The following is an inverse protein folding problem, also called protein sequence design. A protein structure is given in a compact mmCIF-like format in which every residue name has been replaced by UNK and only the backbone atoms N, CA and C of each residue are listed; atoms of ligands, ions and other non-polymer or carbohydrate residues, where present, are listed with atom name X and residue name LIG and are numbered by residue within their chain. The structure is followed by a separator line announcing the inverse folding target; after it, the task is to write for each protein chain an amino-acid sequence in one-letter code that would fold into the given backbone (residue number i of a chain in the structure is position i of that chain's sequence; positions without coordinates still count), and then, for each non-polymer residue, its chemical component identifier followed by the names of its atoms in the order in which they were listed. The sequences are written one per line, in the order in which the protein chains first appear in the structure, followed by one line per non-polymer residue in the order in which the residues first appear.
data_IF_389559487038
#
_entry.id   IF_389559487038
#
_cell.length_a   1.000
_cell.length_b   1.000
_cell.length_c   1.000
_cell.angle_alpha   90.00
_cell.angle_beta   90.00
_cell.angle_gamma   90.00
#
_symmetry.space_group_name_H-M   'P 1'
#
loop_
_entity.id
_entity.type
_entity.pdbx_description
1 polymer ?
#
# COMPACT_ATOMS: atom_id res chain seq x y z
N UNK A 1 2.06 9.62 24.49
CA UNK A 1 2.09 8.13 23.42
C UNK A 1 1.38 8.93 22.37
N UNK A 2 2.54 8.77 21.68
CA UNK A 2 3.00 9.78 20.22
C UNK A 2 2.47 9.36 19.47
N UNK A 3 1.17 9.61 18.46
CA UNK A 3 0.65 8.76 16.78
C UNK A 3 1.78 9.60 16.07
N UNK A 4 2.31 10.56 16.42
CA UNK A 4 2.99 11.49 15.01
C UNK A 4 3.86 10.79 14.00
N UNK A 5 4.52 10.06 14.93
CA UNK A 5 6.14 9.33 13.09
C UNK A 5 5.50 8.13 12.02
N UNK A 6 3.60 8.05 12.42
CA UNK A 6 3.11 7.40 11.04
C UNK A 6 3.30 8.45 9.77
N UNK A 7 2.96 9.60 10.20
CA UNK A 7 2.46 10.72 9.33
C UNK A 7 3.55 10.85 7.94
N UNK A 8 5.10 10.82 8.48
CA UNK A 8 6.30 10.80 7.35
C UNK A 8 6.71 9.35 7.39
N UNK A 9 6.48 8.54 7.74
CA UNK A 9 6.32 6.86 6.78
C UNK A 9 5.83 6.65 5.53
N UNK A 10 6.82 5.96 4.53
CA UNK A 10 5.89 5.94 3.57
C UNK A 10 6.56 4.53 2.78
N UNK A 11 5.63 3.67 2.17
CA UNK A 11 6.02 2.11 1.97
C UNK A 11 6.72 2.01 0.34
N UNK A 12 7.57 1.89 -0.16
CA UNK A 12 8.10 1.04 -1.55
C UNK A 12 7.29 0.06 -1.38
N UNK A 13 6.55 -0.08 -2.63
CA UNK A 13 5.90 -1.29 -2.45
C UNK A 13 6.90 -2.46 -3.44
N UNK A 14 7.61 -3.26 -3.26
CA UNK A 14 8.47 -4.43 -3.66
C UNK A 14 7.37 -5.70 -4.11
N UNK A 15 6.83 -6.82 -3.78
CA UNK A 15 5.96 -7.85 -4.09
C UNK A 15 4.68 -7.48 -3.09
N UNK A 16 4.68 -6.69 -2.31
CA UNK A 16 3.34 -5.99 -2.22
C UNK A 16 2.35 -6.92 -1.36
N UNK A 17 3.16 -8.04 -0.37
CA UNK A 17 3.10 -8.84 0.89
C UNK A 17 3.32 -8.24 2.24
N UNK A 18 3.84 -7.53 2.43
CA UNK A 18 3.95 -6.96 4.05
C UNK A 18 3.05 -5.80 3.79
N UNK A 19 2.36 -4.75 3.37
CA UNK A 19 1.70 -3.69 3.14
C UNK A 19 0.38 -3.73 3.08
N UNK A 20 -0.33 -3.71 3.83
CA UNK A 20 -2.28 -3.73 3.81
C UNK A 20 -2.50 -2.73 3.11
N UNK A 21 -3.85 -2.70 1.84
CA UNK A 21 -4.14 -1.78 1.15
C UNK A 21 -4.46 -0.74 1.81
N UNK A 22 -5.63 -0.64 2.90
CA UNK A 22 -6.35 -0.21 3.34
C UNK A 22 -5.78 1.01 4.75
N UNK A 23 -5.10 0.36 5.70
CA UNK A 23 -4.00 0.80 6.58
C UNK A 23 -2.81 1.52 6.64
N UNK A 24 -2.39 0.55 5.70
CA UNK A 24 -0.42 0.81 5.32
C UNK A 24 0.02 1.66 3.66
N UNK A 25 -1.22 1.26 2.71
CA UNK A 25 -0.57 1.12 1.24
C UNK A 25 -0.82 3.06 0.91
N UNK A 26 0.66 3.73 1.13
CA UNK A 26 0.92 4.55 0.45
C UNK A 26 1.24 4.39 -1.13
N UNK A 27 0.46 4.81 -2.25
CA UNK A 27 0.41 5.26 -3.70
C UNK A 27 1.48 5.96 -3.71
N UNK A 28 3.07 5.93 -3.48
CA UNK A 28 3.31 6.83 -3.67
C UNK A 28 3.27 7.68 -2.70
N UNK A 29 4.15 9.61 -2.46
CA UNK A 29 4.52 9.65 -1.12
C UNK A 29 3.76 11.16 -0.95
N UNK A 30 2.60 10.63 -1.28
CA UNK A 30 1.23 12.40 -1.21
C UNK A 30 0.07 11.42 -0.95
N UNK A 31 -0.30 9.80 -0.96
CA UNK A 31 -1.03 9.20 -1.29
C UNK A 31 -1.80 8.33 -0.61
N UNK A 32 -3.08 7.77 0.64
CA UNK A 32 -2.83 6.46 0.53
C UNK A 32 -4.27 6.65 0.57
N UNK A 33 -4.51 4.82 -0.15
CA UNK A 33 -6.30 4.47 -0.39
C UNK A 33 -6.78 4.61 1.01
N UNK A 34 -6.40 4.53 1.96
CA UNK A 34 -7.11 4.76 3.33
C UNK A 34 -7.73 5.83 3.64
N UNK A 35 -6.80 6.97 2.92
CA UNK A 35 -7.25 8.38 3.23
C UNK A 35 -8.16 8.63 2.34
N UNK A 36 -9.03 7.57 1.54
CA UNK A 36 -10.27 8.35 0.81
C UNK A 36 -11.25 7.24 1.56
N UNK A 37 -12.44 8.08 1.93
CA UNK A 37 -13.64 7.93 2.85
C UNK A 37 -14.34 7.08 1.81
N UNK A 38 -13.76 5.32 1.80
CA UNK A 38 -14.21 4.81 0.57
C UNK A 38 -14.81 3.80 1.49
N UNK A 39 -15.57 2.81 1.20
CA UNK A 39 -16.41 1.35 1.53
C UNK A 39 -15.72 0.54 0.88
N UNK A 40 -14.80 -0.28 1.77
CA UNK A 40 -13.78 -0.99 1.61
C UNK A 40 -15.04 -2.49 1.70
N UNK A 41 -14.37 -2.95 0.22
CA UNK A 41 -14.86 -4.44 -0.03
C UNK A 41 -14.22 -5.37 1.43
N UNK A 42 -15.83 -6.33 2.00
CA UNK A 42 -15.26 -7.13 2.81
C UNK A 42 -14.00 -8.06 2.74
N UNK A 43 -13.73 -8.47 0.89
CA UNK A 43 -12.95 -9.18 1.05
C UNK A 43 -11.12 -8.36 0.75
N UNK A 44 -11.26 -7.22 0.78
CA UNK A 44 -10.31 -6.17 0.95
C UNK A 44 -9.65 -5.58 2.40
N UNK A 45 -10.42 -5.81 3.12
CA UNK A 45 -9.88 -5.07 4.44
C UNK A 45 -8.65 -5.26 5.16
N UNK A 46 -8.23 -6.79 5.03
CA UNK A 46 -7.10 -7.10 5.01
C UNK A 46 -6.42 -7.42 4.44
N UNK A 47 -6.62 -7.41 3.47
CA UNK A 47 -5.99 -7.91 1.67
C UNK A 47 -4.17 -6.69 1.73
N UNK A 48 -3.77 -7.64 1.26
CA UNK A 48 -2.13 -7.09 1.08
C UNK A 48 -2.03 -6.57 -0.52
N UNK A 49 -1.42 -5.59 -0.76
CA UNK A 49 -1.34 -4.94 -2.12
C UNK A 49 -1.31 -6.02 -3.50
N UNK A 50 -0.59 -6.98 -3.44
CA UNK A 50 -0.14 -8.32 -4.26
C UNK A 50 -1.77 -8.82 -4.30
N UNK A 51 -2.80 -8.90 -3.78
CA UNK A 51 -3.86 -9.05 -3.70
C UNK A 51 -4.56 -8.05 -5.37
N UNK A 52 -4.36 -6.98 -5.28
CA UNK A 52 -4.76 -6.12 -6.50
C UNK A 52 -3.89 -6.43 -7.67
N UNK A 53 -3.19 -7.66 -7.73
CA UNK A 53 -2.92 -8.17 -8.93
C UNK A 53 -3.56 -9.06 -9.27
N UNK A 54 -3.71 -9.71 -10.19
CA UNK A 54 -4.23 -11.16 -11.36
C UNK A 54 -2.93 -12.03 -11.34
N UNK A 55 -3.67 -13.35 -11.43
CA UNK A 55 -2.68 -13.94 -11.96
C UNK A 55 -1.26 -14.18 -12.84
N UNK A 56 -1.56 -13.02 -13.59
CA UNK A 56 -0.96 -13.08 -14.88
C UNK A 56 0.12 -11.37 -14.03
N UNK A 57 0.51 -11.23 -13.33
CA UNK A 57 1.04 -10.47 -12.09
C UNK A 57 0.46 -8.93 -12.44
N UNK A 58 -0.47 -8.57 -12.50
CA UNK A 58 -0.64 -7.09 -13.39
C UNK A 58 -1.44 -6.55 -12.93
N UNK A 59 -1.94 -5.46 -12.35
CA UNK A 59 -2.86 -4.67 -11.89
C UNK A 59 -4.48 -5.70 -12.45
N UNK A 60 -5.48 -6.19 -11.52
CA UNK A 60 -6.59 -6.27 -11.59
C UNK A 60 -7.19 -5.22 -11.82
N UNK A 61 -7.71 -4.87 -13.04
CA UNK A 61 -8.32 -3.63 -13.01
C UNK A 61 -9.59 -3.78 -13.36
N UNK A 62 -10.23 -5.08 -13.56
CA UNK A 62 -11.69 -5.15 -13.12
C UNK A 62 -12.27 -5.22 -11.83
N UNK A 63 -11.23 -5.92 -10.62
CA UNK A 63 -11.57 -5.46 -9.45
C UNK A 63 -11.24 -3.88 -8.92
N UNK A 64 -10.16 -3.10 -9.55
CA UNK A 64 -10.22 -1.79 -9.20
C UNK A 64 -11.20 -0.88 -9.96
N UNK A 65 -11.52 -0.91 -11.09
CA UNK A 65 -12.57 -0.48 -11.42
C UNK A 65 -14.13 -0.51 -10.36
N UNK A 66 -14.33 -1.58 -10.31
CA UNK A 66 -15.24 -1.88 -9.29
C UNK A 66 -15.68 -1.26 -7.94
N UNK A 67 -14.52 -1.30 -7.42
CA UNK A 67 -14.14 -0.49 -6.30
C UNK A 67 -13.20 1.25 -6.08
N UNK A 68 -13.02 1.65 -7.14
CA UNK A 68 -11.86 2.78 -6.86
C UNK A 68 -12.60 3.98 -7.77
N UNK A 69 -12.38 5.02 -7.37
CA UNK A 69 -12.62 5.95 -8.54
C UNK A 69 -11.89 6.45 -9.44
N UNK A 70 -12.07 6.64 -10.77
CA UNK A 70 -10.96 6.70 -12.14
C UNK A 70 -10.03 7.36 -11.60
N UNK A 71 -9.80 8.75 -11.15
CA UNK A 71 -8.46 9.10 -10.68
C UNK A 71 -7.71 8.56 -9.77
N UNK A 72 -8.11 7.41 -9.23
CA UNK A 72 -7.21 6.61 -8.28
C UNK A 72 -6.52 5.43 -9.23
N UNK A 73 -7.43 5.15 -9.73
CA UNK A 73 -7.17 4.20 -10.99
C UNK A 73 -6.22 4.43 -11.51
N UNK A 74 -6.23 5.69 -12.28
CA UNK A 74 -4.81 6.35 -13.09
C UNK A 74 -3.77 6.13 -12.36
N UNK A 75 -3.87 6.35 -11.12
CA UNK A 75 -2.48 6.59 -10.29
C UNK A 75 -1.73 4.74 -10.00
N UNK A 76 -2.76 4.04 -9.81
CA UNK A 76 -2.61 2.68 -9.73
C UNK A 76 -1.37 2.50 -10.90
N UNK A 77 -2.12 2.23 -11.89
CA UNK A 77 -1.94 2.09 -13.18
C UNK A 77 -0.59 2.93 -13.65
N UNK A 78 -0.23 4.00 -13.47
CA UNK A 78 1.01 4.55 -13.67
C UNK A 78 2.34 4.16 -13.17
N UNK A 79 1.79 3.30 -11.80
CA UNK A 79 2.85 2.49 -10.93
C UNK A 79 3.23 0.94 -11.64
N UNK A 80 3.86 0.22 -11.60
CA UNK A 80 4.43 -0.98 -11.44
C UNK A 80 3.77 -2.24 -10.82
N UNK A 81 3.14 -3.13 -10.89
CA UNK A 81 2.34 -3.61 -10.05
C UNK A 81 3.53 -4.79 -9.41
N UNK A 82 2.94 -4.82 -8.03
CA UNK A 82 4.01 -5.82 -6.89
C UNK A 82 4.22 -6.96 -7.85
N UNK A 83 5.78 -7.03 -7.78
CA UNK A 83 6.36 -8.73 -8.04
C UNK A 83 7.33 -9.15 -7.10
N UNK A 84 7.22 -10.56 -7.22
CA UNK A 84 8.30 -11.32 -6.31
C UNK A 84 9.71 -10.50 -6.78
N UNK A 85 9.86 -9.93 -8.19
CA UNK A 85 11.78 -9.94 -8.33
C UNK A 85 11.91 -8.33 -8.12
N UNK A 86 10.75 -7.71 -7.77
CA UNK A 86 10.97 -6.19 -7.08
C UNK A 86 11.54 -6.16 -5.84
N UNK A 87 11.89 -7.67 -5.18
CA UNK A 87 11.94 -7.97 -3.64
C UNK A 87 10.99 -7.18 -2.57
N UNK A 88 11.81 -7.40 -1.13
CA UNK A 88 10.52 -7.47 -0.35
C UNK A 88 9.48 -5.71 -0.32
N UNK A 89 9.32 -5.82 0.50
CA UNK A 89 8.33 -4.06 0.81
C UNK A 89 9.49 -3.52 1.87
N UNK A 90 9.52 -2.03 1.41
CA UNK A 90 10.08 -1.41 2.39
C UNK A 90 10.21 -0.01 2.76
N UNK A 91 9.18 -0.37 4.15
CA UNK A 91 9.14 1.26 4.42
C UNK A 91 10.55 1.94 4.92
N UNK A 92 9.79 2.89 4.12
CA UNK A 92 10.98 4.74 4.41
C UNK A 92 10.78 5.63 5.57
N UNK A 93 11.34 6.12 6.50
CA UNK A 93 11.35 7.26 7.31
C UNK A 93 11.97 8.27 6.73
N UNK A 94 11.39 9.49 6.68
CA UNK A 94 11.93 11.13 6.11
C UNK A 94 12.75 11.00 6.88
N UNK A 95 12.81 11.13 8.05
CA UNK A 95 14.00 11.50 9.46
C UNK A 95 14.30 10.32 9.78
N UNK A 96 15.44 9.56 9.23
CA UNK A 96 16.33 8.11 9.54
C UNK A 96 16.59 8.43 11.31
N UNK A 97 16.84 6.85 11.57
CA UNK A 97 17.15 6.46 12.69
C UNK A 97 15.92 5.72 14.17
N UNK A 98 14.75 6.23 14.00
CA UNK A 98 13.74 6.37 15.01
C UNK A 98 12.66 4.64 14.44
N UNK A 99 12.45 4.31 13.29
CA UNK A 99 11.47 3.90 12.91
C UNK A 99 11.43 1.87 13.33
N UNK A 100 12.78 1.57 14.00
CA UNK A 100 12.73 0.33 14.81
C UNK A 100 13.32 0.22 16.21
N UNK A 101 13.05 0.67 16.87
CA UNK A 101 13.25 0.44 18.43
C UNK A 101 12.35 -0.27 19.00
N UNK A 102 11.80 -0.43 19.50
CA UNK A 102 10.71 -1.18 20.60
C UNK A 102 10.26 -2.56 20.05
N UNK A 103 10.41 -3.97 20.29
CA UNK A 103 10.42 -4.84 20.32
C UNK A 103 11.37 -6.17 20.82
N UNK A 104 11.44 -5.51 22.03
CA UNK A 104 12.03 -6.67 22.78
C UNK A 104 11.73 -6.51 24.37
N UNK A 105 10.82 -6.88 24.90
CA UNK A 105 10.48 -7.21 26.46
C UNK A 105 10.51 -8.30 26.75
#
# INVERSE_FOLDING_TARGET
MWPVLEEYSFWSIGNGTSVNICSDAGIGKDFRIGDLELDVPVQLQNAKVAALVNEYGVWNMELLHDWLPTHVIERIAALPPPSDSAGADVQSCIYGEYCRKNNDS
#
